data_IF_147845459891
#
_entry.id   IF_147845459891
#
_cell.length_a   1.000
_cell.length_b   1.000
_cell.length_c   1.000
_cell.angle_alpha   90.00
_cell.angle_beta   90.00
_cell.angle_gamma   90.00
#
_symmetry.space_group_name_H-M   'P 1'
#
loop_
_entity.id
_entity.type
_entity.pdbx_description
1 polymer ?
#
# COMPACT_ATOMS: atom_id res chain seq x y z
N UNK A 1 -2.62 22.74 54.33
CA UNK A 1 -1.87 22.86 53.84
C UNK A 1 -1.60 21.54 52.95
N UNK A 2 -0.95 22.16 51.68
CA UNK A 2 -0.24 20.55 51.53
C UNK A 2 1.35 19.69 52.22
N UNK A 3 0.69 19.53 53.12
CA UNK A 3 2.20 18.42 53.80
C UNK A 3 2.95 17.91 53.19
N UNK A 4 3.11 17.72 51.69
CA UNK A 4 4.41 17.54 51.12
C UNK A 4 4.66 18.24 50.05
N UNK A 5 5.68 17.84 49.86
CA UNK A 5 6.49 18.33 48.19
C UNK A 5 6.85 17.40 47.32
N UNK A 6 6.50 17.14 46.50
CA UNK A 6 6.70 16.19 44.67
C UNK A 6 7.50 16.92 43.99
N UNK A 7 8.82 16.01 43.74
CA UNK A 7 9.92 16.40 42.61
C UNK A 7 9.08 15.19 41.38
N UNK A 8 9.06 15.45 40.53
CA UNK A 8 8.82 14.65 39.50
C UNK A 8 9.83 14.81 37.96
N UNK A 9 11.08 13.57 37.79
CA UNK A 9 11.49 13.54 36.71
C UNK A 9 10.45 13.87 35.43
N UNK A 10 11.18 14.55 34.07
CA UNK A 10 10.92 14.43 33.25
C UNK A 10 11.68 14.74 32.19
N UNK A 11 11.07 13.95 30.96
CA UNK A 11 12.04 13.94 29.90
C UNK A 11 11.28 14.94 28.48
N UNK A 12 12.09 15.18 27.66
CA UNK A 12 11.64 16.24 27.16
C UNK A 12 11.13 15.44 25.70
N UNK A 13 10.23 15.94 25.00
CA UNK A 13 9.21 15.36 24.40
C UNK A 13 9.32 15.87 23.08
N UNK A 14 9.64 14.68 22.02
CA UNK A 14 9.66 15.78 20.07
C UNK A 14 8.14 16.18 20.10
N UNK A 15 8.19 17.13 19.06
CA UNK A 15 6.92 17.26 18.61
C UNK A 15 5.84 16.47 17.77
N UNK A 16 4.51 16.15 18.54
CA UNK A 16 3.35 14.90 18.35
C UNK A 16 3.37 14.97 16.51
N UNK A 17 3.54 13.31 16.01
CA UNK A 17 3.23 13.26 14.77
C UNK A 17 1.42 13.82 14.51
N UNK A 18 1.31 13.75 13.43
CA UNK A 18 -0.11 14.47 12.91
C UNK A 18 -1.20 13.07 13.17
N UNK A 19 -2.28 13.34 14.07
CA UNK A 19 -3.10 12.78 13.16
C UNK A 19 -4.25 13.34 12.36
N UNK A 20 -4.92 12.27 11.35
CA UNK A 20 -5.65 13.24 10.39
C UNK A 20 -6.75 14.44 10.83
N UNK A 21 -7.12 14.52 12.35
CA UNK A 21 -7.87 15.70 12.87
C UNK A 21 -6.64 16.75 13.06
N UNK A 22 -5.89 16.67 13.75
CA UNK A 22 -4.21 17.67 13.72
C UNK A 22 -3.81 18.21 12.41
N UNK A 23 -3.83 17.11 11.68
CA UNK A 23 -3.67 17.81 9.78
C UNK A 23 -4.89 18.67 9.56
N UNK A 24 -6.12 18.25 9.27
CA UNK A 24 -6.72 18.78 8.83
C UNK A 24 -6.91 20.57 9.58
N UNK A 25 -6.90 20.54 10.83
CA UNK A 25 -6.49 21.66 11.64
C UNK A 25 -5.27 22.34 11.03
N UNK A 26 -4.28 21.73 10.55
CA UNK A 26 -2.98 22.69 10.33
C UNK A 26 -3.07 22.76 8.84
N UNK A 27 -3.87 22.06 8.22
CA UNK A 27 -4.23 22.68 6.28
C UNK A 27 -5.22 24.16 6.75
N UNK A 28 -6.10 23.89 7.86
CA UNK A 28 -6.81 24.90 7.75
C UNK A 28 -6.11 26.00 8.23
N UNK A 29 -5.36 25.91 9.05
CA UNK A 29 -4.93 27.29 9.57
C UNK A 29 -3.75 27.79 8.65
N UNK A 30 -3.23 27.10 7.55
CA UNK A 30 -2.45 27.63 6.52
C UNK A 30 -3.03 28.30 5.37
N UNK A 31 -4.42 28.16 5.57
CA UNK A 31 -5.62 28.35 4.15
C UNK A 31 -5.45 27.11 2.83
N UNK A 32 -4.77 26.03 3.44
CA UNK A 32 -4.70 24.95 2.49
C UNK A 32 -5.57 23.58 2.62
N UNK A 33 -6.71 24.29 1.12
CA UNK A 33 -7.62 23.00 1.23
C UNK A 33 -8.49 23.58 1.63
N UNK A 34 -10.04 22.90 1.88
CA UNK A 34 -11.74 23.64 2.14
C UNK A 34 -12.16 22.41 2.72
N UNK A 35 -13.56 22.98 3.27
CA UNK A 35 -14.11 20.90 4.02
C UNK A 35 -14.49 20.01 3.22
N UNK A 36 -14.50 20.69 1.54
CA UNK A 36 -15.04 19.19 0.60
C UNK A 36 -13.59 18.57 0.42
N UNK A 37 -12.53 18.99 0.30
CA UNK A 37 -11.49 18.52 0.30
C UNK A 37 -10.45 18.02 1.42
N UNK A 38 -10.46 18.37 2.24
CA UNK A 38 -9.16 17.74 3.59
C UNK A 38 -9.68 16.29 3.62
N UNK A 39 -10.56 15.81 4.05
CA UNK A 39 -10.90 14.30 3.91
C UNK A 39 -10.23 13.16 2.57
N UNK A 40 -10.89 14.05 1.34
CA UNK A 40 -10.31 13.38 0.27
C UNK A 40 -8.71 13.52 0.17
N UNK A 41 -7.97 14.39 0.64
CA UNK A 41 -6.67 14.60 0.56
C UNK A 41 -5.89 13.58 1.69
N UNK A 42 -6.24 13.64 2.75
CA UNK A 42 -5.70 12.86 3.44
C UNK A 42 -6.08 11.03 2.73
N UNK A 43 -6.74 11.03 2.58
CA UNK A 43 -7.19 9.41 2.05
C UNK A 43 -6.16 8.92 0.75
N UNK A 44 -6.36 10.08 0.27
CA UNK A 44 -5.33 10.11 -1.21
C UNK A 44 -4.19 9.81 -0.91
N UNK A 45 -3.26 10.91 -0.08
CA UNK A 45 -1.56 10.28 -0.07
C UNK A 45 -1.85 8.60 1.15
N UNK A 46 -2.63 8.32 1.70
CA UNK A 46 -2.57 7.10 2.47
C UNK A 46 -2.95 6.20 1.52
N UNK A 47 -3.76 6.33 0.35
CA UNK A 47 -4.03 5.41 -0.48
C UNK A 47 -2.92 5.20 -1.83
N UNK A 48 -2.06 6.38 -2.01
CA UNK A 48 -0.99 6.09 -2.77
C UNK A 48 0.36 6.06 -1.65
N UNK A 49 0.37 5.74 -0.72
CA UNK A 49 1.32 5.41 0.26
C UNK A 49 2.48 6.16 -0.01
N UNK A 50 1.84 7.01 0.47
CA UNK A 50 2.69 8.67 0.94
C UNK A 50 2.90 8.70 2.35
N UNK A 51 1.77 8.35 2.87
CA UNK A 51 1.96 8.25 4.71
C UNK A 51 1.25 6.76 4.88
N UNK A 52 1.78 6.68 5.72
CA UNK A 52 0.64 5.29 6.79
C UNK A 52 0.50 5.37 7.92
N UNK A 53 -0.73 5.18 8.62
CA UNK A 53 -0.91 5.29 10.09
C UNK A 53 -0.11 4.22 10.46
N UNK A 54 0.73 4.62 11.82
CA UNK A 54 1.22 4.05 12.41
C UNK A 54 0.92 3.48 13.54
N UNK A 55 1.58 1.98 13.95
CA UNK A 55 1.06 1.28 14.62
C UNK A 55 2.20 0.71 15.40
N UNK A 56 3.12 1.75 16.17
CA UNK A 56 4.02 1.69 16.97
C UNK A 56 3.44 2.00 18.20
N UNK A 57 3.33 1.00 19.08
CA UNK A 57 2.01 1.35 20.57
C UNK A 57 3.44 1.87 21.80
N UNK A 58 4.55 2.32 21.39
CA UNK A 58 5.94 2.88 22.17
C UNK A 58 6.28 1.79 22.92
N UNK A 59 7.55 2.67 23.26
CA UNK A 59 7.98 1.85 24.53
C UNK A 59 7.69 2.31 26.04
N UNK A 60 7.46 1.23 26.90
CA UNK A 60 7.73 1.67 28.59
C UNK A 60 9.22 1.89 29.08
N UNK A 61 8.58 3.30 29.68
CA UNK A 61 9.98 3.95 30.16
C UNK A 61 9.83 4.09 31.49
N UNK A 62 10.89 4.07 32.40
CA UNK A 62 10.89 4.41 33.74
C UNK A 62 11.25 5.62 34.10
N UNK A 63 10.70 6.53 35.00
CA UNK A 63 10.55 8.10 36.05
C UNK A 63 10.48 7.92 37.06
N UNK A 64 11.57 8.57 38.12
CA UNK A 64 11.52 8.95 39.36
C UNK A 64 10.80 9.93 39.80
N UNK A 65 9.99 9.71 40.50
CA UNK A 65 9.24 10.91 41.56
C UNK A 65 9.80 10.73 43.11
N UNK A 66 10.12 11.96 43.40
CA UNK A 66 10.44 11.68 45.19
C UNK A 66 9.38 12.64 45.60
N UNK A 67 8.78 12.16 46.89
CA UNK A 67 7.97 12.77 47.64
C UNK A 67 8.59 13.30 48.68
N UNK A 68 8.74 14.22 49.73
CA UNK A 68 9.51 14.71 50.58
C UNK A 68 7.68 14.91 52.04
N UNK A 69 7.71 14.57 52.44
CA UNK A 69 6.67 14.43 53.74
C UNK A 69 7.36 14.14 55.29
N UNK A 70 6.66 15.14 56.03
CA UNK A 70 7.32 15.15 57.92
C UNK A 70 8.74 14.99 57.05
N UNK A 71 9.88 15.41 56.68
CA UNK A 71 11.31 15.36 56.98
C UNK A 71 11.65 14.26 56.46
N UNK A 72 10.44 13.10 55.25
CA UNK A 72 11.00 12.07 55.07
C UNK A 72 11.19 11.97 53.77
N UNK A 73 12.25 11.96 52.64
CA UNK A 73 12.14 11.89 51.60
C UNK A 73 11.94 9.84 50.75
N UNK A 74 10.57 9.69 50.58
CA UNK A 74 10.71 8.65 49.53
C UNK A 74 10.44 8.89 48.34
N UNK A 75 10.95 7.48 47.48
CA UNK A 75 11.37 7.49 46.25
C UNK A 75 10.15 6.81 45.62
N UNK A 76 9.99 6.83 44.28
CA UNK A 76 8.86 6.05 43.66
C UNK A 76 9.03 5.94 42.00
N UNK A 77 9.34 4.69 41.73
CA UNK A 77 10.00 4.69 40.09
C UNK A 77 8.79 4.09 40.05
N UNK A 78 7.95 4.76 38.62
CA UNK A 78 7.05 5.64 37.93
C UNK A 78 7.11 4.81 36.47
N UNK A 79 6.24 4.49 35.55
CA UNK A 79 6.50 4.23 34.32
C UNK A 79 5.76 4.84 33.64
N UNK A 80 6.16 5.25 32.28
CA UNK A 80 5.32 6.35 31.32
C UNK A 80 5.25 5.23 29.46
N UNK A 81 4.61 5.53 28.93
CA UNK A 81 5.10 4.99 27.68
C UNK A 81 5.58 6.41 26.94
N UNK A 82 6.44 6.13 26.03
CA UNK A 82 7.01 7.04 25.12
C UNK A 82 7.09 6.39 23.45
N UNK A 83 7.27 6.94 22.66
CA UNK A 83 7.24 6.76 21.38
C UNK A 83 6.36 6.43 20.37
N UNK A 84 5.27 6.27 21.02
CA UNK A 84 4.15 5.65 20.16
C UNK A 84 3.65 6.47 19.30
N UNK A 85 3.51 6.47 17.90
CA UNK A 85 2.58 6.30 17.15
C UNK A 85 1.46 6.08 16.36
N UNK A 86 1.15 4.93 17.27
CA UNK A 86 -0.23 4.05 16.72
C UNK A 86 -1.48 5.59 16.34
N UNK A 87 -2.24 5.47 15.59
CA UNK A 87 -3.23 6.24 14.79
C UNK A 87 -2.43 7.63 14.39
N UNK A 88 -1.34 7.70 14.68
CA UNK A 88 -0.80 8.90 14.05
C UNK A 88 -0.30 8.75 12.48
N UNK A 89 -0.14 9.85 11.62
CA UNK A 89 0.30 9.81 10.33
C UNK A 89 2.06 9.84 10.43
N UNK A 90 2.71 8.54 9.68
CA UNK A 90 4.00 8.86 9.76
C UNK A 90 4.37 8.74 8.15
N UNK A 91 5.36 9.60 7.75
CA UNK A 91 5.42 9.72 5.90
C UNK A 91 5.88 8.36 5.47
N UNK A 92 5.85 7.60 4.56
CA UNK A 92 6.85 6.41 3.92
C UNK A 92 7.98 6.90 3.26
N UNK A 93 8.87 6.04 3.09
CA UNK A 93 10.30 6.02 2.03
C UNK A 93 10.22 6.92 0.68
N UNK A 94 8.30 6.66 -0.12
CA UNK A 94 8.15 7.12 -1.28
C UNK A 94 7.79 8.10 -0.90
N UNK A 95 7.07 8.37 -0.07
CA UNK A 95 6.62 10.02 0.29
C UNK A 95 7.37 10.23 0.62
N UNK A 96 8.52 10.31 1.42
CA UNK A 96 10.17 11.12 1.78
C UNK A 96 10.63 11.92 0.47
N UNK A 97 10.99 10.44 -0.48
CA UNK A 97 11.56 10.54 -1.94
C UNK A 97 10.85 11.52 -2.96
N UNK A 98 9.45 11.44 -2.89
CA UNK A 98 8.92 11.91 -4.10
C UNK A 98 9.06 13.97 -3.42
N UNK A 99 8.70 13.84 -2.38
CA UNK A 99 8.79 15.48 -1.17
C UNK A 99 9.87 16.31 -1.78
N UNK A 100 11.18 15.48 -1.53
CA UNK A 100 12.45 15.75 -1.59
C UNK A 100 12.95 16.18 -2.84
N UNK A 101 12.06 15.14 -4.29
CA UNK A 101 12.40 15.67 -5.10
C UNK A 101 11.66 16.66 -5.46
N UNK A 102 10.40 16.89 -4.98
CA UNK A 102 9.72 17.94 -5.30
C UNK A 102 9.95 19.33 -4.90
N UNK A 103 10.30 19.11 -3.88
CA UNK A 103 10.86 20.48 -3.41
C UNK A 103 12.07 20.57 -4.03
N UNK A 104 13.02 19.78 -4.63
CA UNK A 104 14.43 20.37 -5.03
C UNK A 104 13.77 20.78 -6.56
N UNK A 105 12.97 20.78 -7.15
CA UNK A 105 13.04 21.09 -8.29
C UNK A 105 11.56 22.09 -9.06
N UNK A 106 10.52 22.12 -7.30
CA UNK A 106 9.60 22.96 -7.91
C UNK A 106 9.09 23.58 -6.44
N UNK A 107 10.05 23.95 -5.84
CA UNK A 107 10.08 24.73 -4.76
C UNK A 107 9.07 25.72 -4.78
N UNK A 108 8.78 27.08 -5.62
CA UNK A 108 7.88 27.51 -5.41
C UNK A 108 6.67 27.29 -5.39
N UNK A 109 6.13 26.27 -6.07
CA UNK A 109 4.79 25.66 -6.32
C UNK A 109 4.55 24.97 -5.01
N UNK A 110 5.14 24.03 -4.32
CA UNK A 110 5.64 23.78 -3.26
C UNK A 110 5.40 24.22 -2.17
N UNK A 111 5.44 25.69 -2.16
CA UNK A 111 5.62 26.85 -0.34
C UNK A 111 4.28 26.42 -0.53
N UNK A 112 3.91 26.88 0.89
CA UNK A 112 2.79 26.75 1.81
C UNK A 112 1.61 28.10 1.14
N UNK A 113 2.62 29.16 1.15
CA UNK A 113 1.57 30.66 0.41
C UNK A 113 1.31 30.64 -0.77
N UNK A 114 2.09 29.88 -1.70
CA UNK A 114 1.53 29.38 -3.17
C UNK A 114 0.08 28.74 -3.05
N UNK A 115 0.02 27.65 -2.35
CA UNK A 115 -0.63 26.70 -2.31
C UNK A 115 -2.32 27.46 -1.56
N UNK A 116 -2.02 28.20 -0.60
CA UNK A 116 -2.93 29.17 0.02
C UNK A 116 -3.20 30.47 -1.00
N UNK A 117 -2.61 30.88 -1.73
CA UNK A 117 -2.76 31.66 -2.64
C UNK A 117 -3.80 31.24 -3.41
N UNK A 118 -3.46 30.30 -4.20
CA UNK A 118 -4.17 29.59 -5.35
C UNK A 118 -5.45 29.27 -4.91
N UNK A 119 -5.70 28.78 -4.02
CA UNK A 119 -6.94 28.35 -3.13
C UNK A 119 -8.16 29.75 -2.67
N UNK A 120 -7.16 30.49 -2.75
CA UNK A 120 -8.17 32.07 -2.30
C UNK A 120 -8.53 32.22 -3.40
N UNK A 121 -7.29 32.23 -4.72
CA UNK A 121 -8.01 32.48 -6.38
C UNK A 121 -8.89 31.84 -6.88
N UNK A 122 -9.69 30.79 -6.39
CA UNK A 122 -10.21 29.82 -6.90
C UNK A 122 -11.61 30.23 -6.02
N UNK A 123 -11.46 30.94 -4.83
CA UNK A 123 -12.82 31.72 -4.15
C UNK A 123 -13.19 32.91 -5.24
N UNK A 124 -12.56 33.46 -5.42
CA UNK A 124 -12.60 35.18 -6.01
C UNK A 124 -13.18 34.60 -7.44
N UNK A 125 -12.63 33.21 -7.96
CA UNK A 125 -13.02 32.86 -9.08
C UNK A 125 -14.56 32.96 -8.88
N UNK A 126 -15.18 32.01 -7.95
CA UNK A 126 -16.13 31.46 -7.80
C UNK A 126 -17.27 32.98 -7.39
N UNK A 127 -16.98 33.64 -7.03
CA UNK A 127 -17.74 35.37 -6.82
C UNK A 127 -17.47 35.95 -8.26
N UNK A 128 -16.86 35.69 -9.05
CA UNK A 128 -16.65 36.16 -10.23
C UNK A 128 -15.98 37.62 -10.22
N UNK A 129 -14.54 38.03 -9.12
CA UNK A 129 -13.85 39.01 -8.83
C UNK A 129 -12.64 38.43 -10.13
N UNK A 130 -12.03 37.60 -10.34
CA UNK A 130 -10.91 36.53 -11.08
C UNK A 130 -11.55 35.83 -12.18
N UNK A 131 -11.27 36.40 -13.72
CA UNK A 131 -11.40 35.32 -14.84
C UNK A 131 -10.06 34.51 -14.27
N UNK A 132 -10.98 32.74 -14.52
CA UNK A 132 -9.78 32.14 -14.62
C UNK A 132 -9.22 31.74 -15.33
N UNK A 133 -9.46 32.19 -16.75
CA UNK A 133 -8.21 32.23 -17.92
C UNK A 133 -7.43 32.96 -17.93
N UNK A 134 -7.44 33.66 -17.47
CA UNK A 134 -6.34 34.99 -16.82
C UNK A 134 -5.28 34.07 -16.21
N UNK A 135 -5.96 33.49 -14.91
CA UNK A 135 -5.24 32.69 -14.01
C UNK A 135 -4.91 31.93 -14.16
N UNK A 136 -5.64 30.41 -15.10
CA UNK A 136 -4.42 29.93 -15.64
C UNK A 136 -3.65 30.02 -16.26
N UNK A 137 -4.12 31.24 -17.35
CA UNK A 137 -2.44 31.43 -18.38
C UNK A 137 -1.55 31.79 -17.47
N UNK A 138 -1.19 32.83 -16.72
CA UNK A 138 -0.10 33.04 -15.89
C UNK A 138 0.66 31.78 -14.74
N UNK A 139 -0.67 31.13 -13.97
CA UNK A 139 0.20 29.73 -13.64
C UNK A 139 1.26 28.67 -14.84
N UNK A 140 0.19 28.60 -15.43
CA UNK A 140 0.97 27.96 -16.90
C UNK A 140 2.22 28.27 -17.49
N UNK A 141 2.38 29.37 -17.54
CA UNK A 141 3.50 30.23 -18.45
C UNK A 141 4.52 30.16 -17.61
N UNK A 142 4.48 30.13 -16.05
CA UNK A 142 5.44 30.11 -15.40
C UNK A 142 6.00 28.88 -14.71
N UNK A 143 5.01 27.67 -14.90
CA UNK A 143 4.99 26.57 -14.56
C UNK A 143 5.88 25.60 -15.47
N UNK A 144 5.24 25.64 -16.47
CA UNK A 144 5.16 24.66 -18.03
C UNK A 144 6.82 24.94 -18.52
N UNK A 145 7.77 25.88 -18.32
CA UNK A 145 8.90 25.74 -18.60
C UNK A 145 9.56 24.98 -17.36
N UNK A 146 9.41 25.01 -16.37
CA UNK A 146 9.69 24.38 -15.20
C UNK A 146 9.64 22.90 -15.52
N UNK A 147 8.90 22.64 -15.66
CA UNK A 147 8.19 20.73 -16.09
C UNK A 147 9.04 20.79 -17.03
N UNK A 148 9.45 21.75 -18.40
CA UNK A 148 10.37 20.86 -19.35
C UNK A 148 11.86 20.73 -18.93
N UNK A 149 11.89 21.49 -17.97
CA UNK A 149 13.65 22.39 -17.62
C UNK A 149 13.85 20.57 -16.75
N UNK A 150 13.05 20.23 -16.03
CA UNK A 150 12.89 19.03 -15.18
C UNK A 150 12.71 17.95 -15.48
N UNK A 151 11.75 17.90 -16.66
CA UNK A 151 11.92 16.25 -17.24
C UNK A 151 13.09 16.44 -18.22
N UNK A 152 13.96 17.35 -18.86
CA UNK A 152 14.73 17.51 -19.64
C UNK A 152 16.35 17.25 -18.59
N UNK A 153 16.33 17.07 -17.39
CA UNK A 153 17.85 17.91 -16.72
C UNK A 153 17.69 16.88 -15.20
N UNK A 154 16.29 17.17 -14.67
CA UNK A 154 16.25 15.89 -13.41
C UNK A 154 16.65 14.53 -13.53
N UNK A 155 17.74 14.31 -13.01
CA UNK A 155 18.15 12.83 -12.94
C UNK A 155 17.24 12.39 -11.76
N UNK A 156 16.41 10.95 -13.12
CA UNK A 156 16.17 10.07 -12.33
C UNK A 156 16.99 9.37 -11.36
N UNK A 157 17.32 10.21 -10.10
CA UNK A 157 18.02 9.80 -9.19
C UNK A 157 16.88 8.70 -8.09
N UNK A 158 16.88 7.53 -9.02
CA UNK A 158 16.51 6.66 -7.59
C UNK A 158 17.53 6.44 -6.79
N UNK A 159 17.18 7.45 -5.77
CA UNK A 159 17.77 8.25 -4.79
C UNK A 159 18.51 6.57 -4.03
N UNK A 160 19.44 6.73 -4.40
CA UNK A 160 20.42 5.26 -4.06
C UNK A 160 21.88 5.89 -2.82
N UNK A 161 21.16 5.79 -2.30
CA UNK A 161 22.00 5.89 -0.45
C UNK A 161 22.89 5.05 -0.64
N UNK A 162 24.21 4.88 -0.86
CA UNK A 162 25.51 3.78 -0.38
C UNK A 162 25.66 3.79 1.19
N UNK A 163 25.66 2.76 1.61
CA UNK A 163 26.07 2.41 3.02
C UNK A 163 27.00 2.81 3.47
N UNK A 164 28.24 1.74 2.16
CA UNK A 164 28.95 0.84 2.67
C UNK A 164 29.74 -0.11 1.99
N UNK A 165 30.57 -1.05 2.64
CA UNK A 165 30.63 -2.27 2.22
C UNK A 165 30.22 -3.49 2.77
N UNK A 166 29.92 -3.89 2.31
CA UNK A 166 29.56 -5.88 2.37
C UNK A 166 30.89 -6.70 3.02
N UNK A 167 31.59 -6.76 4.41
CA UNK A 167 32.51 -7.59 4.93
C UNK A 167 32.45 -9.03 4.37
N UNK A 168 31.88 -9.64 3.69
CA UNK A 168 31.99 -10.63 3.23
C UNK A 168 32.15 -10.78 1.80
N UNK A 169 31.67 -10.21 0.64
CA UNK A 169 32.11 -10.13 -0.53
C UNK A 169 32.71 -8.67 -1.33
N UNK A 170 33.16 -8.15 -0.50
CA UNK A 170 33.47 -6.98 -0.82
C UNK A 170 33.03 -5.55 -1.28
N UNK A 171 31.61 -6.14 -1.90
CA UNK A 171 30.91 -5.11 -2.82
C UNK A 171 30.22 -4.27 -1.60
N UNK A 172 29.96 -3.13 -2.72
CA UNK A 172 28.94 -1.78 -2.11
C UNK A 172 27.61 -2.09 -1.62
N UNK A 173 26.93 -1.83 -0.35
CA UNK A 173 25.64 -1.88 -0.04
C UNK A 173 25.09 -0.60 -0.34
N UNK A 174 23.88 -0.73 -0.66
CA UNK A 174 22.74 0.78 -1.35
C UNK A 174 21.57 0.69 -0.63
N UNK A 175 21.03 1.63 -0.80
CA UNK A 175 19.38 1.18 -0.27
C UNK A 175 18.93 2.24 -1.32
N UNK A 176 17.67 1.83 -2.19
CA UNK A 176 16.91 2.40 -3.07
C UNK A 176 15.40 2.58 -3.03
N UNK A 177 14.48 2.98 -3.88
CA UNK A 177 13.09 2.64 -3.87
C UNK A 177 13.27 1.44 -5.57
N UNK A 178 13.22 0.41 -5.12
CA UNK A 178 12.33 -0.43 -6.36
C UNK A 178 11.00 -0.24 -6.74
N UNK A 179 10.73 -1.14 -7.77
CA UNK A 179 9.40 -1.96 -7.75
C UNK A 179 8.05 -2.12 -7.07
N UNK A 180 8.60 -2.64 -5.85
CA UNK A 180 8.15 -3.20 -4.88
C UNK A 180 7.99 -2.71 -3.55
N UNK A 181 8.92 -0.95 -3.44
CA UNK A 181 8.96 -0.46 -2.39
C UNK A 181 10.78 -0.80 -2.02
N UNK A 182 10.75 -0.09 -0.78
CA UNK A 182 12.40 0.20 -0.46
C UNK A 182 12.98 -1.09 -0.23
N UNK A 183 14.21 -1.32 -1.00
CA UNK A 183 14.94 -2.27 -1.02
C UNK A 183 16.70 -1.80 -1.00
N UNK A 184 17.33 -2.89 -0.09
CA UNK A 184 18.75 -3.18 -0.06
C UNK A 184 19.43 -4.02 -1.33
N UNK A 185 20.18 -3.39 -1.78
CA UNK A 185 21.31 -4.42 -2.63
C UNK A 185 22.81 -4.47 -2.26
N UNK A 186 23.36 -5.45 -2.31
CA UNK A 186 24.66 -5.74 -2.33
C UNK A 186 25.21 -6.06 -3.96
N UNK A 187 26.26 -5.11 -4.12
CA UNK A 187 26.56 -5.27 -5.87
C UNK A 187 26.28 -4.32 -6.07
N UNK A 188 27.02 -3.19 -7.13
CA UNK A 188 26.57 -2.26 -8.35
C UNK A 188 25.71 -2.71 -9.22
N UNK A 189 25.31 -1.95 -9.78
CA UNK A 189 24.06 -1.92 -10.65
C UNK A 189 24.84 -2.65 -12.01
N UNK A 190 25.87 -2.95 -12.49
CA UNK A 190 26.78 -3.63 -13.61
C UNK A 190 27.17 -4.71 -13.12
N UNK A 191 27.40 -5.37 -11.70
CA UNK A 191 27.36 -6.43 -11.10
C UNK A 191 26.69 -7.27 -11.64
N UNK A 192 27.24 -8.78 -12.06
CA UNK A 192 26.42 -9.91 -12.35
C UNK A 192 25.60 -10.80 -11.26
N UNK A 193 26.40 -10.76 -10.16
CA UNK A 193 26.00 -11.42 -8.88
C UNK A 193 25.71 -10.22 -7.79
N UNK A 194 24.80 -9.49 -8.31
CA UNK A 194 23.66 -8.57 -7.26
C UNK A 194 22.55 -9.59 -6.04
N UNK A 195 22.71 -8.79 -4.66
CA UNK A 195 21.23 -9.36 -3.73
C UNK A 195 20.56 -8.28 -3.87
N UNK A 196 19.63 -8.64 -3.35
CA UNK A 196 18.54 -7.82 -3.02
C UNK A 196 17.89 -8.88 -1.72
N UNK A 197 17.54 -7.28 -1.03
CA UNK A 197 16.63 -7.67 0.39
C UNK A 197 16.05 -6.61 0.24
N UNK A 198 14.75 -6.95 0.69
CA UNK A 198 13.45 -5.60 1.20
C UNK A 198 13.57 -5.19 2.55
N UNK A 199 13.29 -3.92 2.51
CA UNK A 199 13.57 -3.47 4.03
C UNK A 199 12.17 -3.84 4.76
N UNK A 200 12.21 -3.84 6.30
CA UNK A 200 11.01 -3.96 6.91
C UNK A 200 10.21 -2.56 6.90
N UNK A 201 9.23 -2.88 7.08
CA UNK A 201 8.02 -1.71 7.27
C UNK A 201 8.47 -0.78 8.45
N UNK A 202 9.65 -1.22 9.71
CA UNK A 202 9.60 -0.29 10.16
C UNK A 202 11.20 0.42 9.89
N UNK A 203 11.82 0.40 8.87
CA UNK A 203 12.83 0.78 8.69
C UNK A 203 12.53 1.93 7.56
N UNK A 204 13.59 2.84 7.43
CA UNK A 204 13.52 3.91 6.77
C UNK A 204 14.96 3.96 5.68
N UNK A 205 14.81 4.25 4.37
CA UNK A 205 15.91 4.53 3.55
C UNK A 205 16.63 5.54 4.18
N UNK A 206 16.45 6.68 4.80
CA UNK A 206 16.73 7.68 4.97
C UNK A 206 17.75 7.40 6.26
N UNK A 207 17.54 6.55 7.16
CA UNK A 207 18.04 6.69 8.76
C UNK A 207 18.93 5.16 8.48
N UNK A 208 18.33 4.16 7.93
CA UNK A 208 18.87 2.62 7.95
C UNK A 208 20.48 2.71 7.93
N UNK A 209 20.94 1.46 8.65
CA UNK A 209 22.34 1.65 9.06
C UNK A 209 23.05 0.61 8.25
N UNK A 210 24.42 0.25 7.66
CA UNK A 210 24.77 -0.30 6.92
C UNK A 210 24.53 -1.83 8.12
N UNK A 211 24.68 -1.69 9.33
CA UNK A 211 24.64 -3.02 10.32
C UNK A 211 23.19 -3.60 9.96
N UNK A 212 22.17 -2.77 10.02
CA UNK A 212 20.68 -3.26 9.62
C UNK A 212 20.75 -4.16 8.67
N UNK A 213 21.16 -2.55 7.31
CA UNK A 213 20.67 -3.57 5.72
C UNK A 213 21.89 -4.55 6.17
N UNK A 214 22.70 -5.44 6.16
CA UNK A 214 23.58 -6.57 6.19
C UNK A 214 22.42 -7.44 6.66
N UNK A 215 21.53 -7.58 8.01
CA UNK A 215 21.10 -8.68 8.48
C UNK A 215 19.94 -8.99 7.68
N UNK A 216 19.12 -8.04 6.92
CA UNK A 216 18.26 -8.09 5.95
C UNK A 216 18.48 -9.72 4.96
N UNK A 217 20.00 -9.26 4.37
CA UNK A 217 20.64 -10.66 3.71
C UNK A 217 20.94 -11.85 4.16
N UNK A 218 20.03 -12.32 5.30
CA UNK A 218 20.52 -13.49 6.16
C UNK A 218 19.05 -14.16 5.75
N UNK A 219 18.21 -13.48 5.21
CA UNK A 219 16.56 -13.70 4.76
C UNK A 219 17.22 -14.20 3.33
N UNK A 220 16.19 -15.36 2.60
CA UNK A 220 15.73 -16.38 3.26
C UNK A 220 16.37 -17.03 3.91
N UNK A 221 15.60 -17.28 5.46
CA UNK A 221 16.26 -18.79 6.61
C UNK A 221 15.56 -19.84 6.38
N UNK A 222 16.21 -20.72 5.97
CA UNK A 222 15.44 -22.24 5.33
C UNK A 222 15.17 -22.74 6.81
N UNK A 223 14.07 -23.25 7.82
CA UNK A 223 13.94 -24.05 8.84
C UNK A 223 13.21 -25.66 8.89
N UNK A 224 13.85 -25.99 7.67
CA UNK A 224 13.55 -27.62 7.57
C UNK A 224 12.28 -27.75 6.87
N UNK A 225 12.17 -29.13 7.07
CA UNK A 225 11.16 -29.74 6.60
C UNK A 225 9.60 -29.60 7.73
N UNK A 226 8.38 -29.18 7.21
CA UNK A 226 6.99 -29.29 8.20
C UNK A 226 6.39 -30.07 7.32
N UNK A 227 5.27 -31.59 7.87
CA UNK A 227 4.33 -32.00 6.87
C UNK A 227 4.85 -32.27 5.78
N UNK A 228 6.03 -32.43 5.04
CA UNK A 228 6.14 -33.16 4.26
C UNK A 228 6.98 -31.58 2.77
N UNK A 229 6.86 -30.43 3.21
CA UNK A 229 7.10 -29.56 2.70
C UNK A 229 7.96 -28.78 3.21
N UNK A 230 8.90 -28.20 2.18
CA UNK A 230 9.98 -26.80 3.41
C UNK A 230 9.45 -25.76 3.67
N UNK A 231 9.83 -25.17 5.16
CA UNK A 231 9.92 -24.20 5.55
C UNK A 231 11.16 -22.79 5.88
N UNK A 232 10.42 -21.99 5.24
CA UNK A 232 11.60 -21.19 5.07
C UNK A 232 10.97 -19.21 5.69
N UNK A 233 11.30 -18.97 5.95
CA UNK A 233 11.42 -17.26 6.63
C UNK A 233 11.79 -16.64 5.56
N UNK A 234 11.17 -15.59 5.36
CA UNK A 234 11.56 -14.44 4.52
C UNK A 234 10.76 -12.97 4.35
N UNK A 235 11.59 -12.20 3.85
CA UNK A 235 10.76 -10.80 3.77
C UNK A 235 9.83 -10.19 2.30
N UNK A 236 8.93 -10.15 2.54
CA UNK A 236 8.44 -9.52 0.88
C UNK A 236 7.76 -8.30 0.86
N UNK A 237 6.99 -7.81 -0.34
CA UNK A 237 6.55 -6.73 -0.58
C UNK A 237 5.52 -6.05 0.72
N UNK A 238 4.85 -7.61 1.75
CA UNK A 238 3.88 -7.39 2.30
C UNK A 238 4.26 -7.42 3.75
N UNK A 239 5.69 -7.37 3.90
CA UNK A 239 6.34 -7.71 5.41
C UNK A 239 6.88 -9.48 5.33
N UNK A 240 7.73 -9.48 6.70
CA UNK A 240 8.13 -10.37 6.70
C UNK A 240 7.08 -11.78 6.59
N UNK A 241 7.22 -13.03 6.72
CA UNK A 241 6.29 -14.65 6.16
C UNK A 241 7.10 -15.22 6.22
N UNK A 242 6.42 -16.48 6.61
CA UNK A 242 6.89 -18.42 6.65
C UNK A 242 6.20 -18.97 5.31
N UNK A 243 6.89 -19.36 4.67
CA UNK A 243 6.85 -19.94 3.44
C UNK A 243 6.72 -21.48 4.11
N UNK A 244 5.33 -21.79 3.23
CA UNK A 244 5.33 -23.88 3.46
C UNK A 244 4.94 -23.81 1.98
N UNK A 245 5.76 -24.88 1.79
CA UNK A 245 5.98 -25.00 0.29
C UNK A 245 5.23 -23.72 -0.76
N UNK A 246 3.80 -23.88 -1.10
CA UNK A 246 3.23 -22.87 -2.03
C UNK A 246 2.52 -21.87 -1.21
N UNK A 247 2.32 -22.12 0.23
CA UNK A 247 1.56 -21.32 1.32
C UNK A 247 2.42 -20.12 2.27
N UNK A 248 1.85 -18.93 1.58
CA UNK A 248 2.60 -17.60 2.65
C UNK A 248 1.99 -17.12 3.85
N UNK A 249 2.64 -17.46 5.18
CA UNK A 249 1.36 -16.95 6.48
C UNK A 249 2.29 -15.59 6.48
N UNK A 250 1.93 -14.59 6.92
CA UNK A 250 2.71 -13.64 7.38
C UNK A 250 2.51 -13.38 8.55
N UNK A 251 4.21 -13.01 9.20
CA UNK A 251 4.78 -12.85 10.72
C UNK A 251 3.56 -12.08 11.24
N UNK A 252 3.32 -12.69 12.63
CA UNK A 252 2.48 -11.39 13.23
C UNK A 252 3.26 -9.89 13.59
N UNK A 253 2.77 -8.91 13.69
CA UNK A 253 3.66 -7.71 13.88
C UNK A 253 4.52 -7.59 15.49
N UNK A 254 5.62 -7.17 15.13
CA UNK A 254 6.50 -6.97 16.08
C UNK A 254 7.25 -8.51 16.15
N UNK A 255 7.28 -9.15 15.44
CA UNK A 255 7.79 -11.12 15.21
C UNK A 255 9.35 -10.67 14.21
N UNK A 256 10.53 -10.54 14.87
CA UNK A 256 11.87 -10.58 14.02
C UNK A 256 12.22 -11.86 13.18
N UNK A 257 11.60 -11.73 11.72
CA UNK A 257 11.96 -13.23 11.18
C UNK A 257 13.22 -13.50 11.31
N UNK A 258 14.54 -13.06 11.83
CA UNK A 258 15.50 -13.47 12.11
C UNK A 258 15.68 -14.31 13.05
N UNK A 259 14.75 -14.54 14.56
CA UNK A 259 14.15 -15.21 15.48
C UNK A 259 13.42 -15.91 15.43
N UNK A 260 12.83 -16.08 14.33
CA UNK A 260 11.72 -17.25 14.20
C UNK A 260 12.18 -18.53 13.92
N UNK A 261 11.88 -19.60 15.09
CA UNK A 261 12.47 -21.01 15.22
C UNK A 261 11.25 -21.14 14.22
N UNK A 262 11.69 -23.49 13.92
CA UNK A 262 11.09 -23.94 13.31
C UNK A 262 9.48 -24.21 14.10
N UNK A 263 9.56 -24.36 15.54
CA UNK A 263 8.34 -24.39 16.16
C UNK A 263 7.63 -23.34 16.22
N UNK A 264 7.45 -21.79 16.21
CA UNK A 264 6.94 -20.78 16.25
C UNK A 264 6.38 -21.14 14.50
N UNK A 265 7.09 -21.43 13.36
CA UNK A 265 6.95 -21.35 12.28
C UNK A 265 6.13 -22.60 12.23
N UNK A 266 5.92 -23.44 12.81
CA UNK A 266 4.75 -24.93 13.15
C UNK A 266 3.54 -24.90 13.48
N UNK A 267 3.11 -23.58 14.64
CA UNK A 267 2.46 -23.21 15.19
C UNK A 267 1.79 -22.15 13.85
N UNK A 268 1.89 -20.92 13.43
CA UNK A 268 2.01 -19.89 12.46
C UNK A 268 1.03 -21.24 10.76
N UNK A 269 1.86 -21.99 10.98
CA UNK A 269 1.23 -23.10 9.31
C UNK A 269 -0.29 -23.68 10.18
N UNK A 270 0.00 -24.20 11.58
CA UNK A 270 -1.55 -25.03 11.73
C UNK A 270 -2.39 -24.02 12.00
N UNK A 271 -2.31 -22.87 13.02
CA UNK A 271 -3.46 -21.60 12.95
C UNK A 271 -3.82 -21.54 11.62
N UNK A 272 -2.91 -21.50 10.27
CA UNK A 272 -3.43 -21.05 8.91
C UNK A 272 -4.13 -22.06 8.47
N UNK A 273 -3.61 -23.43 8.76
CA UNK A 273 -4.85 -25.16 8.32
C UNK A 273 -5.78 -24.62 8.61
N UNK A 274 -5.85 -24.39 9.98
CA UNK A 274 -7.41 -24.36 10.72
C UNK A 274 -7.93 -23.26 10.55
N UNK A 275 -7.83 -21.99 10.19
CA UNK A 275 -8.36 -20.94 10.12
C UNK A 275 -9.08 -21.06 8.49
N UNK A 276 -8.11 -21.75 7.55
CA UNK A 276 -8.84 -22.27 6.01
C UNK A 276 -9.42 -23.24 5.66
N UNK A 277 -9.80 -23.83 7.43
CA UNK A 277 -10.24 -25.06 7.03
C UNK A 277 -11.70 -24.99 6.69
N UNK A 278 -12.11 -25.92 5.64
CA UNK A 278 -13.59 -25.62 5.75
C UNK A 278 -14.47 -26.06 6.59
N UNK A 279 -15.41 -24.14 7.07
CA UNK A 279 -16.36 -24.40 8.00
C UNK A 279 -17.66 -25.24 7.85
N UNK A 280 -17.94 -25.49 6.54
CA UNK A 280 -19.07 -26.01 5.95
C UNK A 280 -18.68 -26.83 4.53
N UNK A 281 -19.43 -27.24 4.06
CA UNK A 281 -19.41 -28.50 2.16
C UNK A 281 -20.42 -27.86 1.80
N UNK A 282 -20.45 -27.14 0.84
CA UNK A 282 -21.75 -26.87 0.04
C UNK A 282 -21.53 -27.68 -1.78
N UNK A 283 -22.38 -28.20 -2.29
CA UNK A 283 -22.41 -28.60 -3.79
C UNK A 283 -20.95 -29.23 -3.76
N UNK A 284 -20.36 -29.64 -3.04
CA UNK A 284 -18.99 -30.29 -3.02
C UNK A 284 -17.83 -29.42 -2.80
N UNK A 285 -17.78 -28.20 -2.76
CA UNK A 285 -16.91 -27.38 -2.34
C UNK A 285 -17.06 -26.73 -0.60
N UNK A 286 -15.55 -26.16 -0.35
CA UNK A 286 -15.52 -26.02 1.12
C UNK A 286 -15.39 -24.37 1.08
N UNK A 287 -16.45 -23.88 2.70
CA UNK A 287 -16.84 -22.70 2.97
C UNK A 287 -15.98 -22.32 3.90
N UNK A 288 -14.81 -21.58 3.19
CA UNK A 288 -14.15 -20.48 4.46
C UNK A 288 -14.96 -19.39 4.96
N UNK A 289 -14.68 -19.59 6.58
CA UNK A 289 -14.68 -18.36 7.02
C UNK A 289 -13.65 -17.06 7.29
N UNK A 290 -13.98 -16.21 7.48
CA UNK A 290 -13.13 -14.61 7.28
C UNK A 290 -13.43 -13.26 7.84
N UNK A 291 -12.85 -12.14 7.85
CA UNK A 291 -12.94 -11.32 8.51
C UNK A 291 -12.27 -9.92 7.28
N UNK A 292 -13.27 -8.97 6.80
CA UNK A 292 -12.64 -7.71 5.80
C UNK A 292 -12.97 -6.68 6.03
N UNK A 293 -12.64 -5.57 5.33
CA UNK A 293 -12.88 -4.17 5.84
C UNK A 293 -14.86 -3.78 5.51
N UNK A 294 -15.43 -4.84 5.31
CA UNK A 294 -16.99 -5.10 5.39
C UNK A 294 -17.35 -5.93 6.52
N UNK A 295 -16.68 -6.21 7.55
CA UNK A 295 -16.88 -7.10 8.37
C UNK A 295 -17.16 -8.57 8.42
N UNK A 296 -17.42 -9.65 8.97
CA UNK A 296 -17.33 -10.81 8.66
C UNK A 296 -17.70 -11.68 7.76
N UNK A 297 -17.42 -12.39 6.83
CA UNK A 297 -17.60 -13.10 5.36
C UNK A 297 -17.35 -14.28 5.66
N UNK A 298 -18.40 -15.10 4.58
CA UNK A 298 -17.66 -16.51 4.09
C UNK A 298 -17.55 -16.67 2.80
N UNK A 299 -16.38 -17.36 2.38
CA UNK A 299 -16.38 -17.38 0.89
C UNK A 299 -16.56 -18.63 0.23
N UNK A 300 -17.07 -18.91 -0.78
CA UNK A 300 -17.58 -20.10 -1.57
C UNK A 300 -16.92 -20.49 -2.42
N UNK A 301 -16.37 -21.09 -3.61
CA UNK A 301 -16.14 -21.46 -4.41
C UNK A 301 -15.64 -19.71 -5.19
N UNK A 302 -15.13 -18.97 -4.83
CA UNK A 302 -15.02 -17.87 -5.13
C UNK A 302 -15.31 -16.63 -4.86
N UNK A 303 -16.88 -16.75 -4.26
CA UNK A 303 -17.80 -15.90 -4.15
C UNK A 303 -17.57 -15.47 -2.77
N UNK A 304 -17.40 -14.12 -2.47
CA UNK A 304 -17.42 -13.75 -0.71
C UNK A 304 -18.76 -13.47 -0.66
N UNK A 305 -19.30 -14.14 0.34
CA UNK A 305 -20.61 -13.63 1.42
C UNK A 305 -20.21 -13.14 2.68
N UNK A 306 -21.34 -11.51 2.46
CA UNK A 306 -20.89 -10.82 3.94
C UNK A 306 -22.17 -11.54 4.94
N UNK A 307 -21.90 -12.20 5.89
CA UNK A 307 -22.67 -12.37 7.42
C UNK A 307 -22.83 -11.32 7.96
N UNK A 308 -24.48 -11.47 7.73
CA UNK A 308 -24.90 -10.30 8.98
C UNK A 308 -25.49 -11.07 10.21
N UNK A 309 -25.79 -9.15 11.08
CA UNK A 309 -25.25 -9.60 12.40
C UNK A 309 -26.48 -10.75 13.26
N UNK A 310 -27.66 -11.12 12.42
CA UNK A 310 -28.57 -11.55 12.64
C UNK A 310 -28.17 -13.64 12.67
N UNK A 311 -26.85 -13.87 12.18
CA UNK A 311 -26.01 -14.76 12.38
C UNK A 311 -24.77 -14.57 13.72
N UNK A 312 -24.62 -16.51 14.41
CA UNK A 312 -23.23 -15.80 15.08
C UNK A 312 -22.46 -16.43 14.16
N UNK A 313 -21.55 -15.36 14.12
CA UNK A 313 -20.08 -15.28 12.86
C UNK A 313 -18.99 -16.44 13.46
N UNK A 314 -19.25 -16.64 15.18
CA UNK A 314 -18.20 -17.25 15.54
C UNK A 314 -18.71 -19.27 15.54
N UNK A 315 -19.71 -19.02 15.02
CA UNK A 315 -20.41 -20.49 15.50
C UNK A 315 -21.70 -20.85 14.61
N UNK A 316 -21.35 -20.99 13.28
CA UNK A 316 -22.32 -21.09 11.49
C UNK A 316 -22.55 -22.24 12.08
N UNK A 317 -23.57 -22.94 11.56
CA UNK A 317 -24.29 -24.10 11.40
C UNK A 317 -24.10 -24.22 9.87
N UNK A 318 -23.72 -25.42 9.45
CA UNK A 318 -24.12 -26.04 7.88
C UNK A 318 -25.51 -24.67 7.39
N UNK A 319 -25.96 -24.92 8.06
CA UNK A 319 -27.58 -24.62 7.70
C UNK A 319 -27.59 -22.98 7.27
N UNK A 320 -27.15 -22.40 7.87
CA UNK A 320 -26.88 -20.84 8.23
C UNK A 320 -25.84 -20.50 6.90
N UNK A 321 -24.63 -21.17 6.66
CA UNK A 321 -23.99 -21.53 5.37
C UNK A 321 -24.99 -21.34 4.07
N UNK A 322 -25.19 -22.75 4.02
CA UNK A 322 -26.36 -22.95 3.18
C UNK A 322 -27.67 -21.74 2.51
N UNK A 323 -28.15 -21.85 3.83
CA UNK A 323 -28.79 -20.51 3.37
C UNK A 323 -28.04 -18.79 3.06
N UNK A 324 -27.12 -18.48 3.31
CA UNK A 324 -26.20 -17.39 3.05
C UNK A 324 -25.56 -17.65 1.65
N UNK A 325 -25.03 -18.86 0.87
CA UNK A 325 -25.00 -18.84 -0.22
C UNK A 325 -26.51 -19.46 -1.38
N UNK A 326 -27.23 -19.46 -0.76
CA UNK A 326 -28.99 -19.41 -1.76
C UNK A 326 -28.87 -18.16 -1.33
N UNK A 327 -29.12 -16.78 -0.64
CA UNK A 327 -29.55 -16.03 -0.72
C UNK A 327 -28.53 -15.33 -1.81
N UNK A 328 -27.46 -15.43 -1.37
CA UNK A 328 -26.62 -14.82 -2.44
C UNK A 328 -26.68 -15.04 -3.75
N UNK A 329 -26.81 -16.39 -4.17
CA UNK A 329 -27.05 -17.07 -4.90
C UNK A 329 -28.52 -16.42 -6.20
N UNK A 330 -29.08 -16.51 -5.50
CA UNK A 330 -30.90 -15.94 -5.77
C UNK A 330 -30.27 -14.21 -6.11
N UNK A 331 -29.40 -14.15 -5.15
CA UNK A 331 -29.94 -12.17 -5.34
C UNK A 331 -28.85 -11.81 -6.74
N UNK A 332 -27.77 -13.47 -7.32
CA UNK A 332 -27.39 -12.83 -8.86
C UNK A 332 -28.16 -12.89 -9.65
N UNK A 333 -28.83 -14.49 -9.91
CA UNK A 333 -29.92 -14.52 -10.44
C UNK A 333 -30.59 -13.20 -10.84
N UNK A 334 -31.37 -12.59 -9.75
CA UNK A 334 -31.80 -11.88 -9.31
C UNK A 334 -31.98 -10.06 -10.12
N UNK A 335 -30.46 -10.28 -9.84
CA UNK A 335 -29.76 -8.98 -10.62
C UNK A 335 -29.73 -9.48 -12.41
N UNK A 336 -29.62 -10.58 -13.32
CA UNK A 336 -29.54 -10.73 -14.78
C UNK A 336 -30.28 -10.25 -15.02
N UNK A 337 -30.53 -9.29 -16.32
CA UNK A 337 -31.95 -9.05 -16.67
C UNK A 337 -31.32 -9.48 -18.56
N UNK A 338 -30.34 -10.15 -18.93
CA UNK A 338 -30.03 -10.90 -19.93
C UNK A 338 -29.18 -11.27 -19.89
N UNK A 339 -29.43 -12.59 -20.23
CA UNK A 339 -28.08 -13.55 -20.59
C UNK A 339 -28.45 -14.34 -21.92
N UNK A 340 -27.36 -13.86 -22.90
CA UNK A 340 -26.75 -14.34 -24.14
C UNK A 340 -25.97 -15.46 -24.05
N UNK A 341 -25.64 -16.95 -23.56
CA UNK A 341 -25.10 -17.65 -23.20
C UNK A 341 -23.91 -17.86 -24.74
N UNK A 342 -25.08 -18.04 -25.76
CA UNK A 342 -23.89 -18.20 -26.88
C UNK A 342 -22.97 -17.17 -27.78
N UNK A 343 -23.63 -16.04 -27.23
CA UNK A 343 -22.85 -14.44 -27.93
C UNK A 343 -21.47 -14.30 -26.67
N UNK A 344 -22.01 -15.24 -25.37
CA UNK A 344 -20.97 -14.18 -24.34
C UNK A 344 -21.47 -13.28 -23.54
N UNK A 345 -22.46 -12.69 -23.70
CA UNK A 345 -22.88 -11.45 -23.09
C UNK A 345 -24.17 -11.42 -22.25
N UNK A 346 -23.63 -10.72 -21.00
CA UNK A 346 -24.21 -10.60 -19.57
C UNK A 346 -25.00 -9.26 -19.33
N UNK A 347 -25.74 -8.99 -18.89
CA UNK A 347 -26.65 -7.76 -18.40
C UNK A 347 -26.95 -7.61 -17.51
N UNK A 348 -26.88 -7.03 -16.28
CA UNK A 348 -27.08 -6.90 -15.04
C UNK A 348 -26.69 -6.06 -14.31
N UNK A 349 -28.39 -6.03 -13.39
CA UNK A 349 -28.50 -4.39 -12.59
C UNK A 349 -27.28 -4.02 -11.94
N UNK A 350 -26.60 -2.89 -11.60
CA UNK A 350 -25.06 -2.46 -10.73
C UNK A 350 -25.92 -1.88 -9.60
N UNK A 351 -24.93 -0.89 -9.28
CA UNK A 351 -25.20 -0.29 -7.98
C UNK A 351 -25.53 0.82 -8.41
N UNK A 352 -26.81 1.91 -7.76
CA UNK A 352 -27.59 3.42 -7.70
C UNK A 352 -28.44 2.99 -8.81
N UNK A 353 -29.24 1.91 -9.33
CA UNK A 353 -30.37 1.84 -10.41
C UNK A 353 -29.56 1.73 -11.93
N UNK A 354 -28.38 1.51 -11.80
CA UNK A 354 -27.51 1.25 -12.88
C UNK A 354 -27.22 -0.14 -13.13
N UNK A 355 -26.77 -0.34 -14.68
CA UNK A 355 -27.02 -1.36 -15.29
C UNK A 355 -25.91 -1.65 -16.43
N UNK A 356 -25.17 -2.73 -16.36
CA UNK A 356 -23.71 -3.37 -16.65
C UNK A 356 -23.90 -4.29 -17.88
N UNK A 357 -23.23 -4.22 -18.36
CA UNK A 357 -22.82 -5.06 -19.99
C UNK A 357 -21.96 -5.68 -19.85
N UNK A 358 -21.68 -6.47 -20.01
CA UNK A 358 -20.24 -7.49 -19.64
C UNK A 358 -20.56 -9.19 -21.00
N UNK A 359 -18.75 -8.45 -21.67
CA UNK A 359 -18.36 -9.82 -22.61
C UNK A 359 -17.01 -9.58 -22.47
N UNK A 360 -16.68 -10.84 -21.94
CA UNK A 360 -15.51 -11.25 -21.71
C UNK A 360 -14.44 -10.16 -20.83
N UNK A 361 -13.69 -9.35 -21.08
CA UNK A 361 -12.76 -8.28 -20.89
C UNK A 361 -13.17 -7.64 -20.74
N UNK A 362 -14.56 -7.08 -21.75
CA UNK A 362 -15.27 -5.70 -21.91
C UNK A 362 -16.25 -5.53 -20.91
N UNK A 363 -16.33 -4.45 -20.42
CA UNK A 363 -17.37 -4.22 -19.33
C UNK A 363 -17.61 -2.78 -19.68
N UNK A 364 -19.19 -2.63 -19.91
CA UNK A 364 -19.85 -1.35 -20.34
C UNK A 364 -20.90 -0.70 -18.91
N UNK A 365 -20.51 0.28 -18.48
CA UNK A 365 -21.36 0.89 -17.88
C UNK A 365 -22.49 1.32 -18.02
N UNK A 366 -24.35 1.39 -17.97
CA UNK A 366 -24.93 2.29 -18.46
C UNK A 366 -25.31 3.09 -17.67
N UNK A 367 -25.76 4.16 -17.96
CA UNK A 367 -26.58 5.14 -17.17
C UNK A 367 -27.82 4.84 -16.41
N UNK A 368 -27.88 5.55 -15.68
CA UNK A 368 -29.66 5.32 -14.86
C UNK A 368 -30.54 5.33 -15.60
N UNK A 369 -30.41 6.58 -16.64
CA UNK A 369 -31.90 6.60 -17.45
C UNK A 369 -31.62 6.02 -18.71
N UNK A 370 -30.80 4.53 -18.91
CA UNK A 370 -31.15 3.70 -19.87
C UNK A 370 -31.89 2.43 -19.40
N UNK A 371 -32.96 2.21 -19.75
CA UNK A 371 -33.71 0.81 -19.39
C UNK A 371 -33.51 -0.52 -19.94
N UNK A 372 -32.17 -0.99 -18.98
CA UNK A 372 -31.35 -2.35 -19.46
C UNK A 372 -32.45 -3.20 -19.52
N UNK A 373 -33.96 -3.16 -18.95
CA UNK A 373 -34.47 -4.65 -19.30
C UNK A 373 -35.16 -4.77 -21.01
N UNK A 374 -35.03 -3.68 -21.41
CA UNK A 374 -35.54 -3.58 -22.81
C UNK A 374 -34.67 -3.59 -23.97
N UNK A 375 -33.48 -3.88 -23.68
CA UNK A 375 -32.38 -3.89 -24.47
C UNK A 375 -32.32 -5.21 -25.23
N UNK A 376 -32.01 -5.05 -26.51
CA UNK A 376 -32.22 -6.11 -27.61
C UNK A 376 -30.60 -6.33 -27.28
N UNK A 377 -30.52 -7.52 -28.04
CA UNK A 377 -29.16 -8.42 -28.60
C UNK A 377 -28.10 -7.69 -29.35
N UNK A 378 -28.61 -7.24 -30.56
CA UNK A 378 -28.28 -5.99 -31.75
C UNK A 378 -27.74 -4.88 -31.03
N UNK A 379 -28.54 -4.20 -29.98
CA UNK A 379 -27.98 -2.72 -29.12
C UNK A 379 -27.34 -3.41 -28.41
N UNK A 380 -26.74 -4.46 -27.82
CA UNK A 380 -26.09 -4.61 -26.71
C UNK A 380 -24.60 -4.89 -27.43
N UNK A 381 -24.41 -5.93 -28.78
CA UNK A 381 -23.90 -6.02 -29.76
C UNK A 381 -23.30 -4.53 -30.02
N UNK A 382 -24.08 -3.76 -30.68
CA UNK A 382 -23.34 -2.45 -31.27
C UNK A 382 -23.09 -1.88 -29.84
N UNK A 383 -23.45 -1.81 -28.90
CA UNK A 383 -22.57 -0.62 -27.64
C UNK A 383 -21.43 -1.88 -27.47
N UNK A 384 -21.22 -2.45 -27.72
CA UNK A 384 -19.99 -3.60 -27.20
C UNK A 384 -19.16 -3.30 -28.68
N UNK A 385 -19.45 -3.26 -30.23
CA UNK A 385 -18.43 -3.11 -30.95
C UNK A 385 -17.81 -1.49 -30.76
N UNK A 386 -18.82 -0.38 -30.29
CA UNK A 386 -18.10 1.04 -30.01
C UNK A 386 -17.41 1.03 -28.91
N UNK A 387 -17.22 -0.02 -28.15
CA UNK A 387 -15.89 0.08 -26.72
C UNK A 387 -15.13 -0.96 -27.13
N UNK A 388 -14.77 -1.72 -28.44
CA UNK A 388 -13.83 -2.32 -28.71
C UNK A 388 -13.06 -1.70 -29.31
N UNK A 389 -11.54 -1.97 -29.32
CA UNK A 389 -10.43 -1.02 -29.85
C UNK A 389 -10.60 -1.34 -31.16
N UNK A 390 -10.21 -0.83 -32.10
CA UNK A 390 -10.04 -1.49 -33.37
C UNK A 390 -8.56 -2.03 -33.67
N UNK A 391 -8.64 -3.06 -33.81
CA UNK A 391 -8.17 -4.44 -33.91
C UNK A 391 -6.76 -3.49 -34.71
N UNK A 392 -5.31 -3.27 -33.90
CA UNK A 392 -4.45 -2.89 -34.36
C UNK A 392 -3.47 -4.33 -35.58
N UNK A 393 -3.51 -4.04 -36.71
CA UNK A 393 -2.68 -4.21 -37.60
C UNK A 393 -1.23 -5.27 -37.06
N UNK A 394 -0.89 -6.28 -37.38
CA UNK A 394 0.51 -6.23 -36.62
C UNK A 394 1.31 -6.34 -37.45
N UNK A 395 2.35 -4.90 -37.26
CA UNK A 395 3.57 -4.54 -37.75
C UNK A 395 4.14 -5.61 -38.21
N UNK A 396 4.39 -6.15 -38.82
CA UNK A 396 5.74 -7.00 -39.46
C UNK A 396 6.42 -6.44 -38.55
N UNK A 397 7.10 -7.93 -37.73
CA UNK A 397 8.40 -7.70 -37.25
C UNK A 397 9.76 -7.23 -38.43
N UNK A 398 10.28 -6.58 -38.30
CA UNK A 398 11.51 -6.48 -39.09
C UNK A 398 12.88 -7.28 -38.40
N UNK A 399 13.01 -8.27 -39.37
CA UNK A 399 14.32 -9.38 -39.05
C UNK A 399 15.64 -8.47 -38.87
N UNK A 400 15.92 -8.57 -37.82
CA UNK A 400 16.97 -8.13 -36.99
C UNK A 400 18.59 -8.55 -38.27
N UNK A 401 18.64 -7.63 -38.94
CA UNK A 401 20.42 -8.10 -39.56
C UNK A 401 21.32 -8.12 -38.83
N UNK A 402 21.99 -9.14 -38.83
CA UNK A 402 22.80 -9.57 -38.04
C UNK A 402 24.33 -8.88 -38.77
N UNK A 403 24.81 -8.06 -37.26
CA UNK A 403 26.53 -7.11 -37.29
C UNK A 403 27.07 -8.60 -37.93
N UNK A 404 28.02 -8.17 -38.56
CA UNK A 404 29.10 -9.31 -39.01
C UNK A 404 30.24 -8.45 -38.18
N UNK A 405 30.97 -9.11 -37.39
CA UNK A 405 31.48 -9.00 -36.70
C UNK A 405 32.92 -8.60 -37.60
N UNK A 406 33.81 -7.95 -37.31
CA UNK A 406 34.53 -7.26 -37.87
C UNK A 406 35.78 -7.74 -37.25
N UNK A 407 36.82 -8.68 -37.90
CA UNK A 407 38.34 -9.25 -37.79
C UNK A 407 39.07 -8.08 -37.91
N UNK A 408 39.78 -8.23 -36.94
CA UNK A 408 41.03 -7.30 -36.68
C UNK A 408 42.66 -8.14 -37.72
N UNK A 409 42.94 -7.55 -38.68
CA UNK A 409 43.73 -8.40 -39.36
C UNK A 409 45.36 -7.81 -38.31
N UNK A 410 45.92 -8.82 -38.48
CA UNK A 410 47.50 -9.11 -37.91
C UNK A 410 48.23 -8.70 -39.26
N UNK A 411 49.27 -7.70 -38.74
CA UNK A 411 50.08 -7.35 -39.65
C UNK A 411 51.52 -8.25 -39.37
N UNK A 412 52.08 -8.82 -39.91
CA UNK A 412 53.76 -9.69 -39.76
C UNK A 412 53.91 -9.71 -41.30
N UNK A 413 55.54 -8.63 -41.28
CA UNK A 413 56.47 -8.47 -41.72
C UNK A 413 56.88 -9.63 -43.17
N UNK A 414 57.53 -9.04 -43.89
CA UNK A 414 58.35 -9.56 -44.71
C UNK A 414 57.73 -10.24 -45.99
#
# INVERSE_FOLDING_TARGET
>A
QNNYITATERYSRAAARYTEASLVKKLEELGIGRPSTYAPTISTIINRNYVEKGNLEGQERNYTQLTLQSGKVGEKLLKENTGSDKGKLVPTDIGTIVTDFLVKNFGNILDYNFTAKVEQDFDEIAEGNIEWTKMMQEFYDQFHPTVKDVEANADRESVERILGIDPVSGKPVSVRLGKFGPMAQIGAADDEEKKFASLMSEQNIGNITLEETLKLFLLPKNLGLYKGEEVEVSNGRYGPYVRHGSVFISLPRGEDPLDVSIVRAQELIDEKAIADAPIAVYKGEGVQKGTGRFGPFIKWNGIFINVSKKYNFDNLSQSDVEALIEDKLQKNIDKVLHNWTEEGILVEKARWGRSVITKGKIKIELSKDVDATKLTLSEVQEMIAKKTPAKKTPAKKATATKKTTVKKTVAKKK
#
